data_IF_185313267217
#
_entry.id   IF_185313267217
#
_cell.length_a   1.000
_cell.length_b   1.000
_cell.length_c   1.000
_cell.angle_alpha   90.00
_cell.angle_beta   90.00
_cell.angle_gamma   90.00
#
_symmetry.space_group_name_H-M   'P 1'
#
loop_
_entity.id
_entity.type
_entity.pdbx_description
1 polymer ?
#
# COMPACT_ATOMS: atom_id res chain seq x y z
N UNK A 1 -18.96 -3.69 13.94
CA UNK A 1 -18.46 -2.42 13.13
C UNK A 1 -16.23 -2.46 13.00
N UNK A 2 -15.55 -3.53 13.83
CA UNK A 2 -13.96 -3.53 13.70
C UNK A 2 -14.23 -4.10 12.00
N UNK A 3 -15.03 -4.86 11.62
CA UNK A 3 -14.47 -5.56 10.20
C UNK A 3 -14.44 -4.58 9.31
N UNK A 4 -15.57 -3.53 9.14
CA UNK A 4 -15.24 -2.72 8.04
C UNK A 4 -14.33 -1.41 8.24
N UNK A 5 -13.57 -1.28 9.54
CA UNK A 5 -12.84 -0.21 10.08
C UNK A 5 -11.39 -1.04 9.48
N UNK A 6 -11.08 -2.55 9.34
CA UNK A 6 -10.25 -3.33 9.13
C UNK A 6 -10.17 -3.15 7.73
N UNK A 7 -11.27 -3.38 7.02
CA UNK A 7 -11.42 -3.38 5.54
C UNK A 7 -11.32 -1.85 4.84
N UNK A 8 -11.53 -0.78 5.42
CA UNK A 8 -11.37 0.42 5.06
C UNK A 8 -9.92 0.52 5.13
N UNK A 9 -9.07 0.54 6.33
CA UNK A 9 -8.11 0.61 6.02
C UNK A 9 -6.96 -0.51 5.81
N UNK A 10 -7.05 -1.44 5.42
CA UNK A 10 -6.91 -2.20 4.06
C UNK A 10 -6.94 -1.17 3.11
N UNK A 11 -8.19 -0.85 2.23
CA UNK A 11 -8.06 -0.24 0.89
C UNK A 11 -7.68 1.11 1.18
N UNK A 12 -7.51 1.47 1.92
CA UNK A 12 -6.56 2.58 2.57
C UNK A 12 -5.34 2.61 2.11
N UNK A 13 -4.46 1.24 2.55
CA UNK A 13 -3.05 1.13 2.28
C UNK A 13 -2.72 0.98 0.80
N UNK A 14 -3.90 -0.15 0.39
CA UNK A 14 -3.83 -0.58 -1.06
C UNK A 14 -3.81 0.99 -2.18
N UNK A 15 -4.57 2.25 -1.76
CA UNK A 15 -4.50 2.95 -2.00
C UNK A 15 -3.21 3.92 -2.21
N UNK A 16 -2.47 4.11 -0.98
CA UNK A 16 -1.05 4.79 -0.79
C UNK A 16 0.05 3.59 -1.72
N UNK A 17 0.08 2.29 -1.60
CA UNK A 17 0.41 1.80 -2.23
C UNK A 17 0.66 1.89 -3.83
N UNK A 18 -0.47 2.17 -4.38
CA UNK A 18 -0.98 2.34 -5.48
C UNK A 18 -0.18 3.66 -6.62
N UNK A 19 -0.21 4.98 -5.26
CA UNK A 19 0.12 6.13 -5.52
C UNK A 19 1.95 6.12 -5.63
N UNK A 20 2.32 5.10 -4.43
CA UNK A 20 3.83 5.30 -4.56
C UNK A 20 4.29 4.36 -5.40
N UNK A 21 3.70 3.25 -5.87
CA UNK A 21 3.98 2.55 -7.38
C UNK A 21 3.96 3.46 -8.35
N UNK A 22 3.13 4.30 -8.64
CA UNK A 22 2.65 5.37 -9.53
C UNK A 22 4.40 6.80 -9.74
N UNK A 23 4.36 7.16 -8.23
CA UNK A 23 5.70 8.15 -8.33
C UNK A 23 7.11 6.81 -8.57
N UNK A 24 7.19 5.88 -8.26
CA UNK A 24 8.16 4.67 -8.30
C UNK A 24 8.54 4.98 -10.24
N UNK A 25 7.21 4.36 -10.95
CA UNK A 25 7.29 4.57 -12.39
C UNK A 25 7.61 5.93 -13.10
N UNK A 26 6.84 6.91 -12.43
CA UNK A 26 7.46 8.33 -12.97
C UNK A 26 8.47 8.88 -12.99
N UNK A 27 9.20 8.09 -11.66
CA UNK A 27 10.81 8.35 -11.31
C UNK A 27 11.60 7.93 -12.82
N UNK A 28 11.74 6.48 -12.79
CA UNK A 28 12.09 5.13 -13.61
C UNK A 28 12.05 5.71 -15.10
N UNK A 29 10.86 6.45 -15.27
CA UNK A 29 10.49 6.99 -16.78
C UNK A 29 11.17 8.07 -16.68
N UNK A 30 11.83 8.89 -16.26
CA UNK A 30 12.21 10.60 -16.00
C UNK A 30 11.04 11.58 -16.57
N UNK A 31 10.06 11.14 -15.84
CA UNK A 31 8.73 12.09 -15.73
C UNK A 31 8.97 13.04 -15.04
N UNK A 32 9.40 11.97 -13.92
CA UNK A 32 9.31 13.60 -12.85
C UNK A 32 11.19 13.71 -12.89
N UNK A 33 10.32 15.28 -12.29
CA UNK A 33 12.28 16.15 -12.18
C UNK A 33 12.47 15.80 -10.82
N UNK A 34 13.22 14.21 -10.87
CA UNK A 34 13.82 13.47 -9.66
C UNK A 34 15.13 13.61 -10.13
N UNK A 35 16.43 14.18 -10.33
CA UNK A 35 17.38 13.89 -10.42
C UNK A 35 18.02 12.95 -9.63
N UNK A 36 17.90 12.94 -8.59
CA UNK A 36 18.54 11.92 -7.55
C UNK A 36 17.91 10.60 -6.87
N UNK A 37 16.48 10.75 -7.40
CA UNK A 37 15.83 9.41 -7.73
C UNK A 37 15.31 8.82 -6.42
N UNK A 38 15.02 9.90 -5.51
CA UNK A 38 14.39 9.66 -3.72
C UNK A 38 12.96 9.39 -4.08
N UNK A 39 12.09 10.03 -5.10
CA UNK A 39 11.00 9.13 -5.60
C UNK A 39 10.84 7.76 -5.91
N UNK A 40 11.66 7.25 -6.38
CA UNK A 40 12.38 6.21 -6.84
C UNK A 40 12.14 5.30 -5.55
N UNK A 41 13.95 5.76 -4.84
CA UNK A 41 13.94 4.99 -3.49
C UNK A 41 12.91 5.01 -2.47
N UNK A 42 12.38 6.08 -2.28
CA UNK A 42 11.47 6.19 -0.89
C UNK A 42 10.22 5.33 -1.22
N UNK A 43 9.66 5.20 -2.62
CA UNK A 43 8.61 4.27 -3.30
C UNK A 43 8.77 3.04 -3.03
N UNK A 44 10.09 2.57 -3.43
CA UNK A 44 10.45 0.85 -3.12
C UNK A 44 9.96 0.96 -1.79
N UNK A 45 11.22 1.20 -0.80
CA UNK A 45 10.91 1.28 0.44
C UNK A 45 9.72 0.99 1.53
N UNK A 46 9.14 1.89 0.67
CA UNK A 46 7.59 2.12 1.65
C UNK A 46 6.81 1.25 1.18
N UNK A 47 6.31 1.30 -0.36
CA UNK A 47 5.60 -0.26 -0.89
C UNK A 47 6.19 -1.24 0.11
N UNK A 48 7.65 -1.89 -0.02
CA UNK A 48 7.79 -2.93 0.58
C UNK A 48 7.49 -3.20 2.23
N UNK A 49 7.25 -1.87 3.14
CA UNK A 49 6.95 -2.05 4.35
C UNK A 49 4.95 -2.00 4.40
N UNK A 50 4.81 -1.57 2.79
CA UNK A 50 3.08 -1.29 3.62
C UNK A 50 2.52 -2.41 2.20
N UNK A 51 3.41 -3.63 1.85
CA UNK A 51 3.17 -4.85 1.21
C UNK A 51 2.56 -5.96 2.47
N UNK A 52 3.14 -6.11 3.64
CA UNK A 52 3.32 -6.89 4.40
C UNK A 52 2.26 -6.31 5.70
N UNK A 53 1.75 -5.09 5.09
CA UNK A 53 0.83 -4.60 6.30
C UNK A 53 -0.12 -4.95 5.56
N UNK A 54 -0.51 -5.07 4.29
CA UNK A 54 -1.78 -5.00 3.16
C UNK A 54 -2.07 -6.29 3.69
N UNK A 55 -0.90 -7.04 3.40
CA UNK A 55 -1.12 -8.61 3.71
C UNK A 55 -1.88 -8.96 4.93
N UNK A 56 -1.78 -8.32 6.15
CA UNK A 56 -1.89 -8.54 7.50
C UNK A 56 -3.49 -8.28 7.53
N UNK A 57 -3.78 -7.05 7.35
CA UNK A 57 -4.78 -6.63 7.27
C UNK A 57 -5.95 -7.25 6.71
N UNK A 58 -5.91 -8.12 5.34
CA UNK A 58 -6.58 -8.65 4.74
C UNK A 58 -6.92 -10.06 5.32
N UNK A 59 -5.52 -10.74 5.82
CA UNK A 59 -5.68 -12.01 6.87
C UNK A 59 -7.06 -11.50 7.78
N UNK A 60 -6.46 -10.25 8.65
CA UNK A 60 -7.11 -10.12 9.95
C UNK A 60 -8.71 -10.08 9.54
N UNK A 61 -8.61 -9.10 7.87
CA UNK A 61 -10.17 -9.19 7.65
C UNK A 61 -11.01 -10.60 7.09
N UNK A 62 -10.28 -11.33 7.11
CA UNK A 62 -10.60 -12.79 6.62
C UNK A 62 -10.56 -13.61 7.51
N UNK A 63 -10.24 -13.39 8.79
CA UNK A 63 -10.82 -14.22 10.26
C UNK A 63 -11.46 -13.54 10.30
N UNK A 64 -11.90 -12.17 10.68
CA UNK A 64 -12.94 -11.49 11.39
C UNK A 64 -14.67 -12.04 10.60
N UNK A 65 -14.47 -12.14 8.85
CA UNK A 65 -14.88 -11.88 8.78
C UNK A 65 -15.85 -14.06 8.49
N UNK A 66 -15.26 -14.61 9.14
CA UNK A 66 -15.13 -15.92 8.91
C UNK A 66 -16.09 -15.93 10.33
N UNK A 67 -15.47 -15.31 11.46
CA UNK A 67 -16.23 -15.53 12.77
C UNK A 67 -17.38 -15.22 13.03
N UNK A 68 -17.66 -14.32 11.91
CA UNK A 68 -19.23 -13.32 11.82
C UNK A 68 -20.22 -14.33 11.00
N UNK A 69 -19.76 -15.32 10.50
CA UNK A 69 -20.64 -16.36 9.67
C UNK A 69 -20.75 -17.61 10.09
#
# INVERSE_FOLDING_TARGET
MVRRVVLGAFVGVVAVIVLLVGRVVLSATGLSWDPHGYGMFAGILFTAVLTPVALALWLLYRRLRRRGN
#
